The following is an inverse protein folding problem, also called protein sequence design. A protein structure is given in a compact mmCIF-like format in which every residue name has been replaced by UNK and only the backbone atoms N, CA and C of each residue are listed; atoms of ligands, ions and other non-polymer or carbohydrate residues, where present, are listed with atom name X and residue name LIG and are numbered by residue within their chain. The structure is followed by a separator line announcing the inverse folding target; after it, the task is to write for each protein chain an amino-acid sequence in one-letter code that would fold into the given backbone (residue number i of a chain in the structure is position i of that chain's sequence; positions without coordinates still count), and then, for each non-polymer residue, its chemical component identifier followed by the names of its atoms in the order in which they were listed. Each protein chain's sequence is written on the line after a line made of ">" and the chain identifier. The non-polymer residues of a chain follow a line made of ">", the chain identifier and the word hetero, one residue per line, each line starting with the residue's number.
data_IF_871173696879
#
_entry.id   IF_871173696879
#
_cell.length_a   1.000
_cell.length_b   1.000
_cell.length_c   1.000
_cell.angle_alpha   90.00
_cell.angle_beta   90.00
_cell.angle_gamma   90.00
#
_symmetry.space_group_name_H-M   'P 1'
#
loop_
_entity.id
_entity.type
_entity.pdbx_description
1 polymer ?
#
# COMPACT_ATOMS: atom_id res chain seq x y z
N UNK A 1 -63.21 -52.04 -15.65
CA UNK A 1 -63.00 -51.92 -17.01
C UNK A 1 -61.77 -51.31 -17.07
N UNK A 2 -60.83 -51.60 -17.37
CA UNK A 2 -58.99 -51.68 -18.00
C UNK A 2 -58.85 -50.28 -18.76
N UNK A 3 -57.69 -50.00 -18.31
CA UNK A 3 -56.38 -50.77 -19.14
C UNK A 3 -55.29 -49.91 -18.25
N UNK A 4 -54.28 -50.68 -17.73
CA UNK A 4 -52.74 -50.66 -17.47
C UNK A 4 -51.72 -49.57 -18.66
N UNK A 5 -51.20 -48.70 -17.86
CA UNK A 5 -49.39 -48.26 -18.64
C UNK A 5 -48.53 -48.34 -17.65
N UNK A 6 -47.56 -49.39 -17.86
CA UNK A 6 -46.49 -49.30 -17.35
C UNK A 6 -45.40 -48.41 -18.12
N UNK A 7 -44.54 -48.17 -17.35
CA UNK A 7 -43.59 -47.22 -18.12
C UNK A 7 -42.37 -47.29 -17.02
N UNK A 8 -41.53 -48.16 -18.11
CA UNK A 8 -40.35 -49.30 -18.02
C UNK A 8 -39.52 -47.54 -17.96
N UNK A 9 -37.68 -47.59 -16.79
CA UNK A 9 -36.72 -47.25 -17.33
C UNK A 9 -36.30 -45.73 -16.65
N UNK A 10 -35.57 -45.52 -15.87
CA UNK A 10 -34.39 -46.16 -16.40
C UNK A 10 -33.25 -45.21 -15.04
N UNK A 11 -32.51 -46.74 -14.69
CA UNK A 11 -31.73 -46.38 -13.95
C UNK A 11 -30.87 -45.65 -13.98
N UNK A 12 -30.74 -44.39 -13.66
CA UNK A 12 -29.75 -43.31 -13.40
C UNK A 12 -28.26 -43.61 -12.43
N UNK A 13 -27.31 -44.47 -12.66
CA UNK A 13 -26.60 -44.44 -11.93
C UNK A 13 -25.55 -43.30 -12.27
N UNK A 14 -25.55 -42.50 -11.46
CA UNK A 14 -24.92 -41.51 -11.33
C UNK A 14 -23.87 -41.69 -11.02
N UNK A 15 -22.46 -42.56 -11.31
CA UNK A 15 -21.10 -42.75 -10.99
C UNK A 15 -20.52 -41.68 -10.20
N UNK A 16 -20.55 -42.01 -8.58
CA UNK A 16 -19.79 -41.32 -7.78
C UNK A 16 -18.30 -41.66 -7.77
N UNK A 17 -17.46 -41.06 -9.33
CA UNK A 17 -16.32 -41.64 -9.27
C UNK A 17 -15.04 -40.50 -7.80
N UNK A 18 -15.82 -41.13 -6.39
CA UNK A 18 -14.81 -40.42 -5.63
C UNK A 18 -13.59 -41.27 -5.20
N UNK A 19 -13.93 -42.90 -5.62
CA UNK A 19 -13.00 -44.20 -5.79
C UNK A 19 -11.95 -44.06 -6.42
N UNK A 20 -10.54 -43.47 -6.16
CA UNK A 20 -9.40 -44.16 -6.90
C UNK A 20 -8.33 -42.60 -7.10
N UNK A 21 -8.89 -41.73 -6.67
CA UNK A 21 -7.28 -40.69 -6.49
C UNK A 21 -6.62 -41.77 -6.07
N UNK A 22 -4.95 -41.97 -6.47
CA UNK A 22 -3.98 -42.44 -5.91
C UNK A 22 -3.73 -41.92 -4.44
N UNK A 23 -3.18 -43.09 -3.44
CA UNK A 23 -2.59 -42.44 -2.18
C UNK A 23 -1.62 -41.40 -2.50
N UNK A 24 -0.89 -41.70 -3.41
CA UNK A 24 0.29 -40.42 -3.82
C UNK A 24 -0.52 -38.74 -3.71
N UNK A 25 -1.97 -39.01 -4.82
CA UNK A 25 -2.14 -37.85 -5.09
C UNK A 25 -2.95 -37.69 -3.85
N UNK A 26 -3.68 -38.06 -3.18
CA UNK A 26 -4.36 -37.84 -1.85
C UNK A 26 -3.34 -37.10 -1.02
N UNK A 27 -1.80 -37.57 -0.81
CA UNK A 27 -0.65 -36.86 0.12
C UNK A 27 -0.22 -35.64 -0.13
N UNK A 28 -0.22 -35.54 -2.18
CA UNK A 28 0.04 -34.11 -2.93
C UNK A 28 -0.82 -32.78 -2.37
N UNK A 29 -2.26 -33.74 -2.43
CA UNK A 29 -3.15 -32.74 -1.51
C UNK A 29 -3.38 -31.91 -0.76
N UNK A 30 -2.95 -33.20 0.58
CA UNK A 30 -3.68 -32.53 2.02
C UNK A 30 -1.60 -31.87 2.13
N UNK A 31 -0.46 -32.24 1.75
CA UNK A 31 0.71 -30.91 1.70
C UNK A 31 0.10 -29.23 0.95
N UNK A 32 -0.51 -29.78 -0.11
CA UNK A 32 -0.86 -28.34 -0.57
C UNK A 32 -1.89 -27.51 0.01
N UNK A 33 -2.60 -28.20 1.17
CA UNK A 33 -3.92 -27.91 1.28
C UNK A 33 -3.08 -27.03 2.61
N UNK A 34 -2.21 -28.21 3.39
CA UNK A 34 -1.63 -27.56 4.14
C UNK A 34 -0.82 -26.14 4.10
N UNK A 35 0.07 -26.54 3.30
CA UNK A 35 0.92 -25.02 2.68
C UNK A 35 0.04 -23.90 2.30
N UNK A 36 -1.04 -24.17 2.16
CA UNK A 36 -2.18 -22.84 1.47
C UNK A 36 -3.45 -22.49 3.07
N UNK A 37 -3.05 -23.52 3.69
CA UNK A 37 -3.95 -23.34 5.04
C UNK A 37 -2.50 -22.16 6.16
N UNK A 38 -1.45 -22.70 5.93
CA UNK A 38 -0.49 -21.53 6.59
C UNK A 38 -0.06 -20.46 6.07
N UNK A 39 -0.16 -20.81 4.30
CA UNK A 39 0.01 -19.22 3.60
C UNK A 39 -1.33 -17.97 4.47
N UNK A 40 -2.54 -18.80 4.38
CA UNK A 40 -3.42 -18.17 5.00
C UNK A 40 -3.21 -17.47 6.39
N UNK A 41 -3.41 -18.30 7.56
CA UNK A 41 -3.08 -18.14 8.48
C UNK A 41 -2.02 -16.68 8.77
N UNK A 42 -0.99 -16.86 7.60
CA UNK A 42 -0.27 -15.32 7.78
C UNK A 42 -0.77 -14.29 7.18
N UNK A 43 -1.43 -14.58 6.18
CA UNK A 43 -1.72 -13.23 5.87
C UNK A 43 -3.14 -12.69 6.47
N UNK A 44 -3.65 -13.50 7.57
CA UNK A 44 -4.50 -12.76 8.65
C UNK A 44 -4.17 -12.21 9.58
N UNK A 45 -2.64 -12.46 10.07
CA UNK A 45 -1.79 -12.10 10.81
C UNK A 45 -1.36 -10.76 10.50
N UNK A 46 -1.13 -10.60 9.22
CA UNK A 46 -0.89 -9.30 8.64
C UNK A 46 -1.93 -8.30 9.03
N UNK A 47 -2.95 -8.55 8.30
CA UNK A 47 -4.16 -7.88 8.08
C UNK A 47 -4.91 -7.82 9.59
N UNK A 48 -4.72 -8.44 11.20
CA UNK A 48 -4.26 -8.30 12.51
C UNK A 48 -3.54 -6.78 13.01
N UNK A 49 -2.56 -7.06 12.46
CA UNK A 49 -0.99 -6.01 12.53
C UNK A 49 -1.64 -5.06 12.18
N UNK A 50 -2.03 -4.18 10.86
CA UNK A 50 -2.47 -3.32 10.25
C UNK A 50 -4.03 -2.95 10.96
N UNK A 51 -4.85 -3.60 11.08
CA UNK A 51 -5.99 -3.03 11.60
C UNK A 51 -5.45 -2.40 13.19
N UNK A 52 -4.91 -3.33 14.32
CA UNK A 52 -3.96 -2.68 15.03
C UNK A 52 -3.82 -1.04 15.07
N UNK A 53 -2.78 -0.85 14.10
CA UNK A 53 -1.98 0.12 13.81
C UNK A 53 -3.24 1.13 13.62
N UNK A 54 -3.86 1.11 12.45
CA UNK A 54 -5.05 1.96 12.40
C UNK A 54 -5.76 2.24 13.73
N UNK A 55 -6.17 1.08 14.51
CA UNK A 55 -7.06 1.52 15.63
C UNK A 55 -6.23 2.46 16.62
N UNK A 56 -5.01 2.45 16.68
CA UNK A 56 -3.67 3.33 17.65
C UNK A 56 -4.14 4.66 17.21
N UNK A 57 -3.69 4.65 15.79
CA UNK A 57 -3.70 6.06 15.21
C UNK A 57 -4.89 6.71 15.56
N UNK A 58 -5.91 5.98 15.09
CA UNK A 58 -7.53 6.63 15.66
C UNK A 58 -7.66 7.47 16.94
N UNK A 59 -7.04 6.23 18.14
CA UNK A 59 -7.41 6.27 19.75
C UNK A 59 -6.45 7.71 20.19
N UNK A 60 -5.02 7.84 19.65
CA UNK A 60 -4.22 8.77 19.65
C UNK A 60 -4.66 9.86 19.03
N UNK A 61 -5.89 10.16 18.52
CA UNK A 61 -6.35 11.72 17.62
C UNK A 61 -5.52 11.88 16.57
N UNK A 62 -4.83 11.14 15.55
CA UNK A 62 -4.15 11.67 14.69
C UNK A 62 -4.76 11.03 13.30
N UNK A 63 -5.85 11.24 13.10
CA UNK A 63 -6.58 11.74 11.71
C UNK A 63 -5.99 11.17 10.38
N UNK A 64 -5.11 12.40 9.97
CA UNK A 64 -4.04 12.79 9.42
C UNK A 64 -3.35 11.60 8.82
N UNK A 65 -2.49 11.27 9.78
CA UNK A 65 -1.12 9.78 9.86
C UNK A 65 -2.40 8.58 9.46
N UNK A 66 -3.77 8.62 10.14
CA UNK A 66 -4.73 7.35 9.61
C UNK A 66 -4.81 7.15 8.62
N UNK A 67 -5.22 8.76 7.59
CA UNK A 67 -5.50 8.66 6.38
C UNK A 67 -4.11 8.30 5.54
N UNK A 68 -3.63 8.37 5.70
CA UNK A 68 -1.99 8.53 4.85
C UNK A 68 -1.38 6.68 5.40
N UNK A 69 -1.66 6.14 6.19
CA UNK A 69 -0.94 5.20 6.58
C UNK A 69 -2.47 4.36 5.71
N UNK A 70 -3.66 4.21 5.63
CA UNK A 70 -4.73 3.44 5.33
C UNK A 70 -4.46 3.70 3.54
N UNK A 71 -3.90 4.41 2.99
CA UNK A 71 -4.29 4.57 1.65
C UNK A 71 -2.98 3.84 1.29
N UNK A 72 -2.05 4.01 1.93
CA UNK A 72 -0.54 3.38 1.93
C UNK A 72 -0.57 1.75 1.80
N UNK A 73 -1.57 1.22 2.85
CA UNK A 73 -1.50 -0.27 2.73
C UNK A 73 -2.66 -0.71 2.66
N UNK A 74 -4.20 -0.27 2.57
CA UNK A 74 -5.11 -0.79 1.65
C UNK A 74 -5.60 -0.20 0.58
N UNK A 75 -4.61 -0.67 -0.74
CA UNK A 75 -4.49 -0.01 -1.82
C UNK A 75 -5.75 -0.09 -2.24
N UNK A 76 -6.04 0.66 -3.23
CA UNK A 76 -7.67 1.02 -4.02
C UNK A 76 -7.98 -0.19 -4.86
N UNK A 77 -8.80 -0.67 -4.38
CA UNK A 77 -9.31 -2.34 -4.90
C UNK A 77 -9.90 -2.02 -6.54
N UNK A 78 -10.04 -0.42 -6.90
CA UNK A 78 -10.95 -0.21 -7.94
C UNK A 78 -10.11 0.53 -9.14
N UNK A 79 -9.29 -0.85 -10.02
CA UNK A 79 -9.88 -0.34 -11.65
C UNK A 79 -9.47 0.51 -12.75
N UNK A 80 -8.06 0.26 -13.05
CA UNK A 80 -7.21 0.85 -14.50
C UNK A 80 -6.22 0.88 -14.13
N UNK A 81 -5.67 -0.24 -15.39
CA UNK A 81 -4.84 -0.48 -16.01
C UNK A 81 -4.41 -2.17 -15.21
N UNK A 82 -4.60 -3.65 -15.83
CA UNK A 82 -3.79 -3.70 -16.99
C UNK A 82 -2.59 -4.36 -16.79
N UNK A 83 -2.66 -5.83 -16.43
CA UNK A 83 -1.34 -6.85 -17.01
C UNK A 83 -1.35 -7.06 -15.50
N UNK A 84 -2.08 -8.63 -15.00
CA UNK A 84 -1.04 -9.65 -14.27
C UNK A 84 0.05 -9.47 -14.03
N UNK A 85 0.79 -9.04 -12.72
CA UNK A 85 1.75 -9.81 -11.90
C UNK A 85 1.03 -9.77 -10.36
N UNK A 86 0.87 -11.33 -10.02
CA UNK A 86 0.30 -11.64 -8.74
C UNK A 86 1.48 -11.38 -7.92
N UNK A 87 1.62 -10.26 -7.08
CA UNK A 87 2.53 -9.44 -6.38
C UNK A 87 2.19 -8.40 -5.69
N UNK A 88 0.59 -8.87 -4.89
CA UNK A 88 0.33 -7.98 -3.78
C UNK A 88 1.28 -7.37 -3.16
N UNK A 89 1.59 -5.60 -3.48
CA UNK A 89 2.76 -4.38 -3.64
C UNK A 89 2.50 -4.15 -1.58
N UNK A 90 2.65 -5.57 -1.08
CA UNK A 90 2.28 -5.52 0.48
C UNK A 90 3.46 -5.14 1.10
N UNK A 91 3.66 -4.10 2.02
CA UNK A 91 4.13 -3.19 2.77
C UNK A 91 5.22 -4.28 3.57
N UNK A 92 6.65 -4.55 3.89
CA UNK A 92 7.01 -5.18 4.18
C UNK A 92 6.61 -5.50 5.97
N UNK A 93 6.62 -5.94 6.66
CA UNK A 93 5.71 -5.73 7.89
C UNK A 93 6.82 -4.99 9.00
N UNK A 94 8.03 -5.55 8.88
CA UNK A 94 8.87 -4.48 9.13
C UNK A 94 9.30 -2.49 8.90
N UNK A 95 8.21 -2.53 7.33
CA UNK A 95 8.30 -0.73 7.07
C UNK A 95 7.03 -0.86 7.82
N UNK A 96 6.78 -1.26 8.00
CA UNK A 96 4.63 -0.64 9.15
C UNK A 96 5.19 -0.13 10.18
N UNK A 97 6.40 -0.36 10.91
CA UNK A 97 6.80 0.40 12.34
C UNK A 97 7.21 1.86 12.25
N UNK A 98 8.20 1.79 10.88
CA UNK A 98 8.99 2.58 10.27
C UNK A 98 8.01 3.29 9.89
N UNK A 99 7.34 3.22 8.86
CA UNK A 99 6.13 4.35 8.28
C UNK A 99 4.71 4.53 9.23
N UNK A 100 4.48 3.88 10.66
CA UNK A 100 3.65 5.01 11.65
C UNK A 100 4.73 6.51 12.29
N UNK A 101 5.99 5.43 12.38
CA UNK A 101 7.23 6.36 13.17
C UNK A 101 7.15 7.67 13.06
N UNK A 102 7.63 7.36 10.90
CA UNK A 102 7.60 8.80 10.13
C UNK A 102 6.33 9.57 9.88
N UNK A 103 5.40 9.15 10.10
CA UNK A 103 4.03 9.64 10.01
C UNK A 103 3.76 10.24 11.05
N UNK A 104 3.98 9.72 12.14
CA UNK A 104 3.74 10.63 13.80
C UNK A 104 4.34 11.66 13.63
N UNK A 105 6.10 11.42 13.06
CA UNK A 105 6.50 12.73 13.48
C UNK A 105 6.53 13.41 12.49
N UNK A 106 5.64 13.73 11.14
CA UNK A 106 5.27 14.42 10.33
C UNK A 106 4.32 14.94 10.98
N UNK A 107 3.16 14.13 11.21
CA UNK A 107 1.77 14.91 12.21
C UNK A 107 2.34 15.49 13.28
N UNK A 108 2.99 15.46 13.97
CA UNK A 108 3.49 16.23 15.44
C UNK A 108 4.30 17.54 14.88
N UNK A 109 4.83 17.47 13.64
CA UNK A 109 5.52 18.72 12.47
C UNK A 109 4.64 19.90 12.38
N UNK A 110 3.60 19.08 11.56
CA UNK A 110 2.51 19.67 11.19
C UNK A 110 1.73 20.76 12.42
N UNK A 111 1.76 19.87 12.86
CA UNK A 111 0.85 20.88 14.52
C UNK A 111 1.72 21.83 15.07
N UNK A 112 2.85 21.38 14.74
CA UNK A 112 4.01 22.55 15.36
C UNK A 112 4.24 24.16 14.37
N UNK A 113 3.97 23.41 12.60
CA UNK A 113 4.21 24.23 12.04
C UNK A 113 5.66 24.26 11.04
N UNK A 114 6.16 23.14 11.77
CA UNK A 114 7.60 22.92 11.62
C UNK A 114 7.51 22.67 9.95
N UNK A 115 7.41 23.00 8.87
CA UNK A 115 7.59 22.45 7.51
C UNK A 115 8.62 21.85 6.99
N UNK A 116 9.35 22.22 8.10
CA UNK A 116 11.18 21.62 7.47
C UNK A 116 11.45 19.88 8.18
N UNK A 117 10.32 19.78 9.21
CA UNK A 117 10.51 18.75 9.69
C UNK A 117 9.12 17.65 9.15
N UNK A 118 8.49 18.30 8.69
CA UNK A 118 7.99 17.35 7.41
C UNK A 118 8.04 17.16 6.56
N UNK A 119 8.90 17.83 5.54
CA UNK A 119 9.67 17.60 4.40
C UNK A 119 10.59 16.67 4.72
N UNK A 120 11.47 16.60 5.60
CA UNK A 120 12.16 15.79 6.03
C UNK A 120 11.66 14.14 6.62
N UNK A 121 10.98 14.15 7.51
CA UNK A 121 9.96 12.89 7.38
C UNK A 121 9.14 12.39 6.38
N UNK A 122 8.52 12.82 5.58
CA UNK A 122 8.29 12.21 4.29
C UNK A 122 9.13 12.02 3.37
N UNK A 123 10.41 13.08 3.15
CA UNK A 123 11.27 12.50 2.18
C UNK A 123 12.30 11.16 2.76
N UNK A 124 12.31 10.83 4.10
CA UNK A 124 12.63 9.69 4.35
C UNK A 124 11.85 9.01 4.07
N UNK A 125 10.60 8.42 3.87
CA UNK A 125 9.86 7.58 3.70
C UNK A 125 9.93 7.45 2.52
N UNK A 126 9.91 8.45 1.24
CA UNK A 126 9.38 8.06 -0.25
C UNK A 126 11.41 7.92 -0.60
N UNK A 127 12.46 7.75 -0.05
CA UNK A 127 13.61 7.28 0.37
C UNK A 127 13.49 5.78 0.39
N UNK A 128 13.39 5.24 1.67
CA UNK A 128 12.94 3.72 2.02
C UNK A 128 11.99 3.24 0.95
N UNK A 129 11.14 3.58 0.56
CA UNK A 129 10.25 3.05 -0.78
C UNK A 129 10.91 3.20 -1.76
N UNK A 130 11.89 4.16 -2.57
CA UNK A 130 12.41 4.13 -3.66
C UNK A 130 13.79 3.00 -3.18
N UNK A 131 14.40 2.45 -2.35
CA UNK A 131 15.52 1.66 -2.27
C UNK A 131 14.78 0.05 -2.05
N UNK A 132 13.37 0.21 -2.12
CA UNK A 132 12.65 -1.16 -1.86
C UNK A 132 11.89 -1.85 -3.21
N UNK A 133 12.46 -0.36 -3.84
CA UNK A 133 11.33 -0.75 -5.29
C UNK A 133 9.98 -0.51 -5.56
N UNK A 134 9.44 -0.10 -4.16
CA UNK A 134 8.35 0.44 -4.35
C UNK A 134 7.70 1.81 -4.81
N UNK A 135 8.03 2.24 -6.09
CA UNK A 135 8.51 3.50 -6.52
C UNK A 135 6.73 4.44 -6.65
N UNK A 136 5.80 3.66 -6.27
CA UNK A 136 4.67 4.26 -6.63
C UNK A 136 4.12 5.04 -5.35
N UNK A 137 4.78 4.21 -4.51
CA UNK A 137 4.75 4.83 -3.07
C UNK A 137 5.75 5.80 -2.57
N UNK A 138 6.79 5.52 -3.25
CA UNK A 138 7.85 7.07 -3.10
C UNK A 138 7.25 8.43 -3.81
N UNK A 139 6.63 8.07 -5.13
CA UNK A 139 6.28 8.93 -6.03
C UNK A 139 5.21 9.98 -4.85
N UNK A 140 4.20 9.34 -3.99
CA UNK A 140 2.87 9.85 -3.32
C UNK A 140 3.83 10.44 -2.67
N UNK A 141 4.66 9.75 -1.74
CA UNK A 141 5.56 11.18 -0.77
C UNK A 141 6.46 12.08 -1.46
N UNK A 142 6.67 11.99 -2.42
CA UNK A 142 7.52 13.03 -3.30
C UNK A 142 6.79 14.13 -3.68
N UNK A 143 5.14 13.89 -3.98
CA UNK A 143 4.40 14.47 -4.08
C UNK A 143 3.66 15.70 -3.60
N UNK A 144 2.98 14.58 -2.07
CA UNK A 144 2.97 15.68 -0.99
C UNK A 144 4.33 16.49 -0.26
N UNK A 145 5.50 16.07 -0.96
CA UNK A 145 6.75 17.35 -0.32
C UNK A 145 6.30 18.48 -1.42
N UNK A 146 6.03 18.18 -2.53
CA UNK A 146 6.25 19.35 -3.35
C UNK A 146 4.31 20.14 -3.24
N UNK A 147 3.85 19.52 -2.98
CA UNK A 147 2.67 20.42 -2.35
C UNK A 147 3.16 21.33 -1.17
N UNK A 148 3.79 20.47 -0.36
CA UNK A 148 3.81 21.37 0.73
C UNK A 148 4.72 22.35 0.36
N UNK A 149 5.90 22.43 -0.21
CA UNK A 149 6.97 23.31 -0.65
C UNK A 149 5.93 24.82 -1.29
N UNK A 150 4.74 24.49 -1.99
CA UNK A 150 4.04 25.16 -2.70
C UNK A 150 3.08 26.05 -1.63
N UNK A 151 2.49 25.31 -0.99
CA UNK A 151 1.94 26.25 0.13
C UNK A 151 2.45 26.80 0.99
N UNK A 152 4.08 26.63 1.54
CA UNK A 152 4.80 27.34 2.42
C UNK A 152 5.25 28.57 1.08
N UNK A 153 5.58 28.51 -0.25
CA UNK A 153 5.69 29.74 -0.75
C UNK A 153 4.86 30.65 -0.67
N UNK A 154 3.00 30.11 -1.06
CA UNK A 154 1.96 31.05 -1.44
C UNK A 154 1.98 31.57 0.55
N UNK A 155 1.80 30.80 1.28
CA UNK A 155 2.02 31.38 2.45
C UNK A 155 2.74 32.91 2.98
N UNK A 156 4.40 32.35 2.50
CA UNK A 156 5.27 33.55 2.28
C UNK A 156 5.04 34.75 1.17
N UNK A 157 4.53 34.43 -0.07
CA UNK A 157 4.07 35.36 -0.81
C UNK A 157 3.08 36.36 -0.43
N UNK A 158 2.06 35.64 0.16
CA UNK A 158 0.77 36.08 0.83
C UNK A 158 0.99 36.76 2.32
N UNK A 159 2.06 36.65 2.80
CA UNK A 159 2.37 36.95 3.93
C UNK A 159 3.61 38.56 4.24
N UNK A 160 3.32 38.57 2.98
CA UNK A 160 4.98 40.46 2.87
C UNK A 160 3.94 41.31 3.62
N UNK A 161 4.71 42.08 4.63
CA UNK A 161 5.05 43.03 5.15
C UNK A 161 6.24 43.45 4.80
N UNK A 162 5.92 44.91 3.90
CA UNK A 162 7.49 45.91 3.59
C UNK A 162 7.76 46.12 4.37
N UNK A 163 9.35 45.34 4.52
CA UNK A 163 10.15 45.86 5.14
C UNK A 163 10.92 44.91 6.26
N UNK A 164 12.45 44.77 5.91
CA UNK A 164 13.21 43.61 6.31
C UNK A 164 14.59 43.13 5.89
N UNK A 165 15.51 43.26 5.79
CA UNK A 165 16.54 42.61 5.31
C UNK A 165 17.53 41.49 6.56
N UNK A 166 17.55 40.42 5.88
CA UNK A 166 18.86 39.78 6.74
C UNK A 166 18.42 38.14 6.94
N UNK A 167 18.68 37.06 6.47
CA UNK A 167 19.54 36.12 6.93
C UNK A 167 19.33 35.04 5.79
N UNK A 168 20.13 34.63 5.51
CA UNK A 168 20.44 33.56 4.40
C UNK A 168 20.01 32.22 5.07
N UNK A 169 18.91 31.48 4.01
CA UNK A 169 18.76 30.12 4.25
C UNK A 169 18.21 29.35 3.27
N UNK A 170 18.86 27.95 3.28
CA UNK A 170 19.40 27.37 1.88
C UNK A 170 18.30 26.68 0.98
N UNK A 171 18.75 27.26 -0.40
CA UNK A 171 17.93 27.03 -1.41
C UNK A 171 17.24 25.50 -1.66
N UNK A 172 16.09 24.62 -0.84
CA UNK A 172 15.89 23.53 -1.14
C UNK A 172 14.75 23.66 -2.17
N UNK A 173 15.38 24.00 -3.45
CA UNK A 173 14.43 24.14 -5.22
C UNK A 173 14.92 23.44 -6.02
N UNK A 174 15.99 22.97 -5.91
CA UNK A 174 16.82 21.75 -6.70
C UNK A 174 16.28 20.71 -7.16
N UNK A 175 16.60 20.07 -5.81
CA UNK A 175 16.63 18.91 -5.69
C UNK A 175 15.74 17.86 -6.32
N UNK A 176 14.16 18.62 -6.36
CA UNK A 176 12.97 18.02 -6.44
C UNK A 176 12.58 17.65 -8.20
N UNK A 177 12.92 18.75 -8.72
CA UNK A 177 12.85 18.49 -10.24
C UNK A 177 13.52 17.59 -11.05
N UNK A 178 15.03 17.80 -10.53
CA UNK A 178 15.73 16.43 -10.81
C UNK A 178 15.33 14.72 -10.60
N UNK A 179 14.91 14.88 -9.46
CA UNK A 179 14.47 13.74 -9.34
C UNK A 179 13.02 13.18 -9.64
N UNK A 180 11.87 13.61 -9.98
CA UNK A 180 11.02 13.65 -11.23
C UNK A 180 11.20 12.94 -12.39
N UNK A 181 12.49 13.74 -13.23
CA UNK A 181 13.11 13.39 -14.45
C UNK A 181 13.81 12.03 -14.20
N UNK A 182 14.55 11.75 -13.24
CA UNK A 182 14.70 10.35 -12.99
C UNK A 182 14.27 9.40 -12.61
N UNK A 183 13.02 9.36 -12.16
CA UNK A 183 11.74 8.35 -12.14
C UNK A 183 11.64 8.67 -13.36
N UNK A 184 11.00 9.59 -14.08
CA UNK A 184 10.38 9.50 -15.14
C UNK A 184 11.40 8.46 -16.40
N UNK A 185 12.47 8.56 -16.24
CA UNK A 185 13.47 8.17 -17.08
C UNK A 185 13.81 6.84 -16.62
N UNK A 186 14.06 6.06 -15.99
CA UNK A 186 14.16 4.57 -14.94
C UNK A 186 12.64 3.89 -14.99
N UNK A 187 11.54 3.98 -15.41
CA UNK A 187 10.35 3.75 -15.72
C UNK A 187 10.36 3.10 -17.36
N UNK A 188 11.05 4.06 -17.90
CA UNK A 188 11.47 3.65 -19.61
C UNK A 188 12.91 2.45 -19.71
N UNK A 189 13.82 2.64 -18.88
CA UNK A 189 14.45 1.32 -19.05
C UNK A 189 13.77 -0.36 -18.53
N UNK A 190 13.16 -0.24 -18.08
CA UNK A 190 12.85 -1.61 -17.49
C UNK A 190 11.29 -2.35 -18.27
N UNK A 191 11.02 -1.93 -19.54
CA UNK A 191 9.95 -2.47 -20.68
C UNK A 191 10.68 -2.83 -21.86
N UNK A 192 12.16 -3.45 -21.76
CA UNK A 192 12.72 -3.29 -22.95
C UNK A 192 13.12 -5.15 -22.65
#
# INVERSE_FOLDING_TARGET
>A
MEPRAATYSREGTGGSRDGKRTFKEKLHNLIAEAEQAEAQAYRESQLADRKTLCIQLLVEGRPQAFVDFFSLTHGRPDGGHGESTSGQEEVPQEALGQLRAELLRADNALRSGDTEAVYSAYKNLAKYFAQIGRLHKAEFFFRRCLRLSQDTQVRRAGAAPPGGEGSTGPRVTLGVRVFVRIVQIQGVCQAK
#
